data_IF_811269810249
#
_entry.id   IF_811269810249
#
_cell.length_a   1.000
_cell.length_b   1.000
_cell.length_c   1.000
_cell.angle_alpha   90.00
_cell.angle_beta   90.00
_cell.angle_gamma   90.00
#
_symmetry.space_group_name_H-M   'P 1'
#
loop_
_entity.id
_entity.type
_entity.pdbx_description
1 polymer ?
#
# COMPACT_ATOMS: atom_id res chain seq x y z
N UNK A 1 1.58 -10.22 -27.22
CA UNK A 1 1.36 -10.80 -26.03
C UNK A 1 -0.13 -10.89 -24.98
N UNK A 2 -0.33 -11.61 -24.32
CA UNK A 2 -1.82 -12.35 -23.97
C UNK A 2 -1.95 -11.68 -22.62
N UNK A 3 -1.36 -10.64 -21.97
CA UNK A 3 -2.03 -10.17 -20.90
C UNK A 3 -2.52 -8.87 -20.97
N UNK A 4 -3.98 -8.97 -20.24
CA UNK A 4 -4.82 -7.79 -19.84
C UNK A 4 -5.00 -7.37 -18.75
N UNK A 5 -4.92 -6.02 -18.68
CA UNK A 5 -5.27 -5.13 -16.97
C UNK A 5 -6.69 -4.95 -17.83
N UNK A 6 -7.59 -5.70 -16.62
CA UNK A 6 -8.96 -5.11 -16.22
C UNK A 6 -9.13 -4.58 -14.64
N UNK A 7 -10.01 -3.54 -15.28
CA UNK A 7 -10.45 -2.86 -13.88
C UNK A 7 -11.30 -3.26 -13.19
N UNK A 8 -11.74 -2.98 -11.95
CA UNK A 8 -12.51 -3.74 -10.91
C UNK A 8 -14.20 -3.27 -11.83
N UNK A 9 -14.81 -4.76 -12.08
CA UNK A 9 -15.78 -5.17 -12.16
C UNK A 9 -17.08 -4.15 -11.60
N UNK A 10 -17.06 -3.14 -10.63
CA UNK A 10 -17.87 -2.59 -10.07
C UNK A 10 -17.54 -1.01 -10.30
N UNK A 11 -16.51 -0.92 -10.64
CA UNK A 11 -16.65 0.50 -11.42
C UNK A 11 -16.21 0.84 -12.83
N UNK A 12 -17.35 1.69 -13.56
CA UNK A 12 -16.59 1.80 -14.61
C UNK A 12 -18.33 1.49 -15.65
N UNK A 13 -17.94 1.78 -17.27
CA UNK A 13 -19.22 1.80 -18.20
C UNK A 13 -19.56 0.97 -18.32
N UNK A 14 -21.07 0.52 -18.87
CA UNK A 14 -21.13 -1.21 -19.01
C UNK A 14 -20.28 -2.11 -20.48
N UNK A 15 -19.88 -1.30 -21.18
CA UNK A 15 -18.55 -1.83 -21.69
C UNK A 15 -17.56 -2.53 -21.24
N UNK A 16 -17.14 -1.54 -20.37
CA UNK A 16 -15.66 -2.17 -19.87
C UNK A 16 -16.21 -3.25 -18.82
N UNK A 17 -17.71 -3.40 -18.26
CA UNK A 17 -17.84 -4.40 -17.48
C UNK A 17 -17.53 -5.66 -18.14
N UNK A 18 -18.46 -5.56 -19.38
CA UNK A 18 -18.85 -6.29 -20.49
C UNK A 18 -17.41 -7.65 -20.99
N UNK A 19 -16.65 -6.15 -21.14
CA UNK A 19 -15.00 -6.31 -21.60
C UNK A 19 -14.59 -7.44 -20.38
N UNK A 20 -14.40 -7.00 -19.27
CA UNK A 20 -14.14 -7.07 -18.08
C UNK A 20 -14.24 -8.75 -17.78
N UNK A 21 -15.71 -9.17 -17.47
CA UNK A 21 -16.54 -10.79 -18.31
C UNK A 21 -15.98 -10.82 -18.92
N UNK A 22 -15.86 -10.86 -20.35
CA UNK A 22 -15.26 -11.69 -21.37
C UNK A 22 -13.96 -11.99 -20.80
N UNK A 23 -12.80 -11.49 -20.25
CA UNK A 23 -11.49 -11.94 -19.99
C UNK A 23 -11.53 -13.23 -19.23
N UNK A 24 -12.60 -12.25 -18.06
CA UNK A 24 -12.34 -13.65 -17.22
C UNK A 24 -13.01 -14.69 -16.99
N UNK A 25 -13.86 -15.04 -18.06
CA UNK A 25 -14.92 -15.76 -18.45
C UNK A 25 -13.79 -17.14 -19.97
N UNK A 26 -12.40 -16.21 -20.16
CA UNK A 26 -12.05 -16.91 -21.56
C UNK A 26 -10.48 -16.84 -21.40
N UNK A 27 -9.92 -15.96 -19.83
CA UNK A 27 -8.29 -16.45 -19.41
C UNK A 27 -8.05 -17.73 -19.24
N UNK A 28 -7.01 -18.06 -19.05
CA UNK A 28 -6.31 -19.37 -18.71
C UNK A 28 -6.02 -19.16 -17.02
N UNK A 29 -5.70 -17.85 -17.14
CA UNK A 29 -4.77 -17.40 -15.95
C UNK A 29 -5.21 -15.90 -15.29
N UNK A 30 -5.91 -15.68 -14.22
CA UNK A 30 -6.24 -14.63 -13.32
C UNK A 30 -5.66 -14.68 -12.38
N UNK A 31 -4.89 -13.14 -12.53
CA UNK A 31 -3.90 -12.88 -11.50
C UNK A 31 -4.83 -11.56 -10.47
N UNK A 32 -4.54 -11.39 -9.10
CA UNK A 32 -5.12 -10.06 -8.49
C UNK A 32 -4.91 -10.47 -7.18
N UNK A 33 -5.11 -9.05 -6.50
CA UNK A 33 -4.00 -8.88 -5.21
C UNK A 33 -4.97 -8.33 -3.89
N UNK A 34 -6.52 -8.89 -3.87
CA UNK A 34 -7.37 -8.82 -2.69
C UNK A 34 -8.36 -10.22 -3.29
N UNK A 35 -9.44 -10.05 -2.32
CA UNK A 35 -10.32 -10.85 -2.72
C UNK A 35 -11.20 -10.72 -4.08
N UNK A 36 -11.09 -11.56 -4.41
CA UNK A 36 -11.91 -11.76 -6.28
C UNK A 36 -13.09 -12.44 -5.40
N UNK A 37 -14.09 -11.10 -5.70
CA UNK A 37 -15.44 -11.70 -4.83
C UNK A 37 -16.46 -12.31 -6.10
N UNK A 38 -15.90 -12.13 -7.49
CA UNK A 38 -16.63 -12.80 -8.48
C UNK A 38 -16.89 -13.71 -8.65
N UNK A 39 -16.44 -15.12 -8.27
CA UNK A 39 -16.13 -16.23 -8.67
C UNK A 39 -17.20 -17.45 -7.88
N UNK A 40 -18.05 -17.62 -8.13
CA UNK A 40 -18.89 -18.53 -8.25
C UNK A 40 -18.80 -20.08 -9.35
N UNK A 41 -17.70 -19.56 -10.31
CA UNK A 41 -17.37 -20.14 -11.41
C UNK A 41 -15.87 -20.27 -11.52
N UNK A 42 -14.94 -20.79 -11.23
CA UNK A 42 -14.20 -21.14 -12.14
C UNK A 42 -14.47 -22.28 -12.81
N UNK A 43 -13.81 -21.94 -13.97
CA UNK A 43 -13.49 -22.96 -15.01
C UNK A 43 -12.44 -24.71 -14.62
N UNK A 44 -12.93 -25.35 -15.78
CA UNK A 44 -12.01 -26.79 -15.12
C UNK A 44 -10.89 -26.06 -16.14
N UNK A 45 -10.18 -25.30 -16.65
CA UNK A 45 -8.50 -25.22 -17.25
C UNK A 45 -8.57 -23.74 -16.39
N UNK A 46 -8.98 -23.03 -15.99
CA UNK A 46 -8.82 -21.61 -15.32
C UNK A 46 -7.82 -22.16 -13.83
N UNK A 47 -7.07 -21.04 -14.08
CA UNK A 47 -6.07 -20.73 -12.68
C UNK A 47 -6.11 -19.32 -12.04
N UNK A 48 -6.84 -19.51 -10.40
CA UNK A 48 -7.02 -18.16 -9.78
C UNK A 48 -5.38 -18.10 -8.75
N UNK A 49 -4.85 -17.19 -9.37
CA UNK A 49 -3.66 -16.59 -8.75
C UNK A 49 -3.27 -15.39 -7.99
N UNK A 50 -3.66 -15.33 -6.34
CA UNK A 50 -3.83 -14.39 -5.54
C UNK A 50 -2.12 -13.99 -5.19
N UNK A 51 -1.99 -12.97 -5.67
CA UNK A 51 -0.58 -11.78 -6.22
C UNK A 51 -0.31 -11.26 -4.55
N UNK A 52 -1.42 -11.65 -4.20
CA UNK A 52 -1.54 -10.97 -2.37
C UNK A 52 -0.87 -9.14 -2.28
N UNK A 53 -1.21 -8.77 -0.89
CA UNK A 53 -1.25 -7.47 -0.88
C UNK A 53 -0.05 -6.82 -0.18
N UNK A 54 0.69 -7.73 0.97
CA UNK A 54 1.56 -7.34 2.05
C UNK A 54 1.37 -9.16 3.05
N UNK A 55 2.46 -8.73 3.74
CA UNK A 55 2.86 -10.01 4.38
C UNK A 55 2.31 -9.91 5.78
N UNK A 56 1.75 -8.95 6.38
CA UNK A 56 0.76 -9.10 7.42
C UNK A 56 1.56 -9.72 8.87
N UNK A 57 1.42 -8.80 9.50
CA UNK A 57 1.66 -9.00 11.11
C UNK A 57 0.63 -9.22 11.35
N UNK A 58 -0.49 -8.88 11.73
CA UNK A 58 -1.97 -8.94 12.28
C UNK A 58 -2.33 -10.87 12.08
N UNK A 59 -2.53 -11.09 13.44
CA UNK A 59 -2.94 -12.34 13.46
C UNK A 59 -4.49 -12.55 13.57
N UNK A 60 -5.42 -12.76 12.36
CA UNK A 60 -6.38 -13.14 12.10
C UNK A 60 -7.46 -14.50 12.83
N UNK A 61 -7.70 -13.82 14.29
CA UNK A 61 -8.22 -15.02 14.65
C UNK A 61 -9.82 -15.93 14.33
N UNK A 62 -10.28 -14.50 13.01
CA UNK A 62 -11.43 -15.65 12.28
C UNK A 62 -11.51 -16.37 10.57
N UNK A 63 -10.04 -15.97 10.46
CA UNK A 63 -9.51 -16.46 9.20
C UNK A 63 -10.05 -15.96 8.22
N UNK A 64 -9.86 -15.62 6.74
CA UNK A 64 -10.47 -15.08 6.25
C UNK A 64 -10.56 -16.22 5.29
N UNK A 65 -11.63 -16.17 4.20
CA UNK A 65 -11.77 -16.93 3.28
C UNK A 65 -11.80 -16.77 2.11
N UNK A 66 -10.65 -16.79 1.23
CA UNK A 66 -10.29 -16.03 -0.15
C UNK A 66 -10.18 -17.41 -1.17
N UNK A 67 -11.03 -17.15 -2.34
CA UNK A 67 -10.81 -18.07 -3.01
C UNK A 67 -9.91 -17.44 -4.44
N UNK A 68 -8.97 -19.04 -4.08
CA UNK A 68 -7.83 -19.01 -5.24
C UNK A 68 -7.33 -20.23 -5.41
N UNK A 69 -6.12 -21.04 -6.40
CA UNK A 69 -5.52 -22.05 -6.80
C UNK A 69 -4.55 -21.98 -6.02
N UNK A 70 -3.69 -20.82 -6.18
CA UNK A 70 -2.24 -20.03 -5.59
C UNK A 70 -2.38 -19.18 -4.94
N UNK A 71 -1.90 -18.92 -3.89
CA UNK A 71 -1.39 -17.57 -3.27
C UNK A 71 0.17 -16.90 -3.41
N UNK A 72 0.76 -15.73 -3.42
CA UNK A 72 2.06 -15.40 -3.07
C UNK A 72 2.56 -15.42 -2.14
N UNK A 73 3.20 -15.49 -0.93
CA UNK A 73 4.05 -15.14 -0.06
C UNK A 73 5.45 -14.92 0.14
N UNK A 74 5.79 -14.06 0.78
CA UNK A 74 7.01 -13.28 0.46
C UNK A 74 8.23 -14.06 0.83
N UNK A 75 8.02 -15.35 1.55
CA UNK A 75 8.74 -16.75 1.98
C UNK A 75 8.46 -17.54 2.83
N UNK A 76 9.03 -18.58 2.80
CA UNK A 76 8.61 -19.83 3.58
C UNK A 76 8.15 -19.74 4.99
N UNK A 77 9.06 -18.72 5.99
CA UNK A 77 8.70 -18.74 6.96
C UNK A 77 7.58 -18.20 7.13
N UNK A 78 6.74 -17.58 6.26
CA UNK A 78 5.21 -17.08 6.58
C UNK A 78 4.17 -17.79 5.88
N UNK A 79 4.71 -19.42 5.61
CA UNK A 79 3.88 -20.67 5.32
C UNK A 79 3.05 -20.62 6.09
N UNK A 80 3.27 -21.04 7.13
CA UNK A 80 2.16 -21.46 8.38
C UNK A 80 1.43 -20.73 8.89
N UNK A 81 1.88 -18.86 9.11
CA UNK A 81 0.99 -17.95 9.30
C UNK A 81 0.10 -17.81 8.17
N UNK A 82 0.37 -17.95 6.75
CA UNK A 82 -0.35 -17.83 6.24
C UNK A 82 -1.79 -19.46 5.66
N UNK A 83 -1.19 -20.25 5.88
CA UNK A 83 -1.94 -21.36 5.78
C UNK A 83 -3.50 -21.09 7.30
N UNK A 84 -3.14 -20.66 8.21
CA UNK A 84 -3.86 -20.64 9.31
C UNK A 84 -4.89 -18.80 9.09
N UNK A 85 -4.41 -18.24 8.31
CA UNK A 85 -4.94 -17.06 7.69
C UNK A 85 -5.70 -17.03 6.90
N UNK A 86 -5.70 -18.07 5.96
CA UNK A 86 -6.25 -18.57 4.48
C UNK A 86 -7.71 -19.04 4.90
N UNK A 87 -7.04 -20.34 6.23
CA UNK A 87 -7.91 -21.99 6.16
C UNK A 87 -6.87 -22.77 5.10
N UNK A 88 -6.34 -22.53 4.28
CA UNK A 88 -5.43 -23.25 3.41
C UNK A 88 -4.23 -24.50 3.30
N UNK A 89 -3.91 -25.47 2.58
CA UNK A 89 -3.23 -26.06 2.31
C UNK A 89 -1.49 -25.47 1.94
N UNK A 90 -0.51 -26.07 2.28
CA UNK A 90 0.63 -25.57 2.00
C UNK A 90 1.04 -25.35 0.18
N UNK A 91 0.18 -26.32 -0.18
CA UNK A 91 0.27 -26.37 -1.30
C UNK A 91 0.03 -25.56 -2.21
N UNK A 92 -0.84 -24.71 -1.73
CA UNK A 92 -1.72 -23.36 -2.41
C UNK A 92 -0.47 -22.18 -2.03
N UNK A 93 0.33 -22.53 -1.33
CA UNK A 93 1.08 -21.24 -1.30
C UNK A 93 2.50 -21.15 -1.89
N UNK A 94 2.64 -19.96 -2.59
CA UNK A 94 4.12 -19.99 -3.34
C UNK A 94 4.91 -18.87 -2.95
N UNK A 95 6.36 -19.36 -2.01
CA UNK A 95 6.77 -18.71 -1.42
C UNK A 95 7.96 -18.03 -2.59
N UNK A 96 7.64 -17.26 -3.69
CA UNK A 96 8.07 -16.63 -4.47
C UNK A 96 8.50 -14.95 -4.41
N UNK A 97 8.04 -14.40 -3.21
CA UNK A 97 7.87 -13.51 -3.09
C UNK A 97 6.99 -12.18 -3.32
N UNK A 98 6.95 -11.08 -3.58
CA UNK A 98 5.76 -10.21 -4.21
C UNK A 98 6.39 -9.56 -5.40
N UNK A 99 5.73 -9.84 -6.47
CA UNK A 99 6.23 -8.90 -7.83
C UNK A 99 6.60 -7.09 -7.62
N UNK A 100 5.78 -6.82 -6.52
CA UNK A 100 5.83 -5.04 -6.31
C UNK A 100 6.89 -5.35 -5.83
N UNK A 101 8.04 -6.09 -5.07
CA UNK A 101 9.16 -5.94 -4.37
C UNK A 101 10.53 -6.14 -5.38
N UNK A 102 10.40 -6.29 -6.79
CA UNK A 102 11.20 -6.68 -8.18
C UNK A 102 11.66 -4.95 -8.18
N UNK A 103 10.42 -3.90 -8.16
CA UNK A 103 10.91 -2.34 -8.73
C UNK A 103 11.25 -2.01 -7.59
N UNK A 104 11.25 -2.67 -6.10
CA UNK A 104 12.32 -1.75 -4.95
C UNK A 104 13.54 -2.40 -5.16
N UNK A 105 13.59 -3.57 -5.82
CA UNK A 105 14.52 -4.26 -5.13
C UNK A 105 16.16 -3.35 -6.92
N UNK A 106 14.85 -3.32 -8.02
CA UNK A 106 15.90 -2.94 -8.90
C UNK A 106 16.34 -1.54 -9.39
N UNK A 107 15.60 -0.46 -8.46
CA UNK A 107 15.18 0.79 -8.35
C UNK A 107 14.70 1.34 -9.50
N UNK A 108 14.99 2.70 -9.53
CA UNK A 108 14.11 3.40 -10.92
C UNK A 108 15.23 4.64 -10.94
N UNK A 109 15.80 5.48 -12.34
CA UNK A 109 16.51 6.39 -11.93
C UNK A 109 15.38 7.42 -11.74
N UNK A 110 13.77 7.77 -12.66
CA UNK A 110 12.91 8.90 -11.95
C UNK A 110 13.25 8.49 -10.57
N UNK A 111 12.92 7.78 -9.62
CA UNK A 111 13.44 8.07 -8.49
C UNK A 111 14.61 8.47 -7.84
N UNK A 112 15.61 7.99 -8.13
CA UNK A 112 16.70 8.82 -7.95
C UNK A 112 17.24 10.24 -8.33
N UNK A 113 16.10 10.53 -9.12
CA UNK A 113 16.53 11.99 -9.55
C UNK A 113 15.94 12.89 -8.98
N UNK A 114 14.54 11.88 -8.65
CA UNK A 114 13.44 12.57 -7.32
C UNK A 114 14.14 13.27 -6.24
N UNK A 115 14.59 11.57 -5.31
CA UNK A 115 15.31 12.02 -4.25
C UNK A 115 16.70 13.41 -4.17
N UNK A 116 17.02 13.08 -5.19
CA UNK A 116 18.38 13.40 -5.37
C UNK A 116 17.88 15.54 -5.12
N UNK A 117 16.61 15.85 -6.37
CA UNK A 117 15.85 16.71 -6.29
C UNK A 117 15.57 17.41 -4.81
N UNK A 118 15.44 16.44 -4.29
CA UNK A 118 14.18 16.70 -2.46
C UNK A 118 15.68 17.13 -1.87
N UNK A 119 16.48 16.40 -1.68
CA UNK A 119 17.56 16.36 -0.80
C UNK A 119 18.46 17.72 -1.34
N UNK A 120 18.54 17.64 -2.25
CA UNK A 120 18.99 19.22 -2.73
C UNK A 120 18.38 20.61 -2.08
N UNK A 121 17.08 20.77 -2.24
CA UNK A 121 15.83 21.36 -2.51
C UNK A 121 16.05 21.93 -0.69
N UNK A 122 15.99 20.70 0.33
CA UNK A 122 16.11 20.87 1.62
C UNK A 122 17.32 20.79 2.48
N UNK A 123 18.51 20.96 1.51
CA UNK A 123 19.50 21.34 2.11
C UNK A 123 20.00 19.80 3.04
N UNK A 124 19.66 18.76 2.37
CA UNK A 124 19.65 17.24 3.28
C UNK A 124 20.86 16.17 2.65
N UNK A 125 21.19 15.48 3.31
CA UNK A 125 21.98 14.59 2.78
C UNK A 125 21.08 13.12 2.96
N UNK A 126 20.64 12.90 4.04
CA UNK A 126 19.51 11.85 4.54
C UNK A 126 18.00 12.07 3.97
N UNK A 127 17.34 11.06 3.65
CA UNK A 127 15.97 11.15 3.74
C UNK A 127 15.23 10.16 3.96
N UNK A 128 14.34 10.19 5.26
CA UNK A 128 13.10 9.28 5.90
C UNK A 128 11.83 9.54 5.28
N UNK A 129 11.34 8.27 4.47
CA UNK A 129 10.28 8.09 4.68
C UNK A 129 9.45 7.48 5.93
N UNK A 130 8.64 8.29 6.04
CA UNK A 130 7.77 8.42 7.32
C UNK A 130 6.12 7.77 6.86
N UNK A 131 5.48 6.74 6.62
CA UNK A 131 4.44 6.22 6.23
C UNK A 131 3.36 5.97 7.83
N UNK A 132 2.75 7.04 8.11
CA UNK A 132 1.88 6.59 9.24
C UNK A 132 0.92 5.86 9.57
N UNK A 133 0.29 5.00 10.11
CA UNK A 133 -1.09 4.12 10.38
C UNK A 133 -1.60 5.69 10.55
N UNK A 134 -3.07 5.32 9.63
CA UNK A 134 -4.00 6.82 9.83
C UNK A 134 -4.54 6.52 11.04
N UNK A 135 -5.20 7.90 11.85
CA UNK A 135 -5.84 7.96 12.96
C UNK A 135 -7.02 8.48 12.97
N UNK A 136 -7.12 9.45 11.77
CA UNK A 136 -8.14 10.08 11.41
C UNK A 136 -8.87 9.63 10.38
N UNK A 137 -9.75 8.61 9.91
CA UNK A 137 -10.08 8.08 8.47
C UNK A 137 -11.70 9.36 7.97
N UNK A 138 -12.24 9.26 6.69
CA UNK A 138 -13.31 10.05 6.17
C UNK A 138 -14.64 8.97 6.76
N UNK A 139 -14.24 8.04 7.04
CA UNK A 139 -15.18 7.18 7.81
C UNK A 139 -15.27 7.18 9.05
N UNK A 140 -16.88 7.19 9.90
CA UNK A 140 -16.79 7.53 10.82
C UNK A 140 -16.48 5.94 11.88
N UNK A 141 -16.38 4.63 10.98
CA UNK A 141 -16.25 3.40 11.33
C UNK A 141 -15.16 3.15 11.69
N UNK A 142 -13.70 3.67 11.42
CA UNK A 142 -12.42 3.54 11.16
C UNK A 142 -11.61 4.73 12.03
N UNK A 143 -12.97 5.66 12.63
CA UNK A 143 -11.80 6.28 13.77
C UNK A 143 -11.73 5.39 15.07
N UNK A 144 -10.67 5.46 15.53
CA UNK A 144 -10.61 4.79 16.91
C UNK A 144 -10.56 6.38 17.74
N UNK A 145 -11.30 6.32 18.70
CA UNK A 145 -11.74 6.97 19.75
C UNK A 145 -10.03 7.67 20.56
N UNK A 146 -8.85 7.24 20.06
CA UNK A 146 -7.21 7.25 20.75
C UNK A 146 -6.44 8.61 20.80
N UNK A 147 -6.71 9.22 19.79
CA UNK A 147 -5.77 10.70 19.68
C UNK A 147 -6.49 11.86 18.93
N UNK A 148 -6.59 12.28 20.37
CA UNK A 148 -6.79 14.22 20.20
C UNK A 148 -5.15 14.38 20.04
N UNK A 149 -4.80 14.68 18.87
CA UNK A 149 -3.29 15.49 18.57
C UNK A 149 -3.80 16.07 17.51
N UNK A 150 -3.16 17.38 17.62
CA UNK A 150 -3.44 18.17 16.72
C UNK A 150 -3.17 18.29 15.37
N UNK A 151 -2.18 17.28 15.03
CA UNK A 151 -1.93 17.03 13.59
C UNK A 151 -2.51 15.45 13.07
N UNK A 152 -3.18 15.09 13.99
CA UNK A 152 -3.72 13.38 13.31
C UNK A 152 -2.15 12.48 13.38
N UNK A 153 -1.01 12.70 13.48
CA UNK A 153 0.02 11.70 13.75
C UNK A 153 0.93 11.45 14.80
N UNK A 154 0.80 9.61 14.33
CA UNK A 154 1.68 8.99 15.83
C UNK A 154 3.42 9.95 16.10
N UNK A 155 2.96 9.86 17.51
CA UNK A 155 4.40 10.77 18.33
C UNK A 155 3.98 12.04 18.09
N UNK A 156 3.74 12.83 17.16
CA UNK A 156 3.58 14.63 16.95
C UNK A 156 2.51 14.71 17.90
N UNK A 157 2.70 15.47 18.89
CA UNK A 157 0.76 15.89 19.36
C UNK A 157 0.61 16.95 19.66
N UNK A 158 1.66 18.11 19.31
CA UNK A 158 1.42 19.69 19.23
C UNK A 158 2.30 20.39 18.22
N UNK A 159 2.31 21.40 18.00
CA UNK A 159 3.26 22.26 17.28
C UNK A 159 4.71 22.61 17.64
N UNK A 160 5.08 22.55 18.83
CA UNK A 160 6.07 22.40 19.61
C UNK A 160 6.97 21.44 19.01
N UNK A 161 6.53 20.00 19.54
CA UNK A 161 7.39 19.10 19.08
C UNK A 161 7.38 18.80 17.53
N UNK A 162 6.65 19.41 16.91
CA UNK A 162 6.65 19.81 15.20
C UNK A 162 7.93 20.17 14.97
N UNK A 163 7.84 21.10 15.42
CA UNK A 163 8.75 22.57 15.36
C UNK A 163 10.30 21.74 15.83
N UNK A 164 10.19 21.30 16.81
CA UNK A 164 11.46 20.73 17.19
C UNK A 164 11.87 20.02 16.31
N UNK A 165 11.23 18.98 15.91
CA UNK A 165 11.37 17.74 14.84
C UNK A 165 12.01 18.27 13.96
N UNK A 166 11.52 19.22 13.11
CA UNK A 166 11.96 19.82 11.98
C UNK A 166 12.95 20.71 12.27
N UNK A 167 13.57 21.40 13.26
CA UNK A 167 14.85 22.27 13.69
C UNK A 167 16.34 20.74 13.97
N UNK A 168 15.77 19.64 14.29
CA UNK A 168 16.47 18.99 14.36
C UNK A 168 16.77 18.37 13.31
N UNK A 169 15.82 17.79 12.50
CA UNK A 169 16.20 17.68 10.71
C UNK A 169 16.86 18.40 10.29
N UNK A 170 16.87 19.89 10.37
CA UNK A 170 17.36 20.64 9.73
C UNK A 170 19.32 20.54 10.31
N UNK A 171 19.39 20.21 11.64
CA UNK A 171 20.45 20.79 12.26
C UNK A 171 21.47 19.55 11.98
N UNK A 172 20.60 18.61 11.42
CA UNK A 172 21.31 17.07 11.23
C UNK A 172 21.35 16.83 9.50
N UNK A 173 21.16 17.52 9.02
CA UNK A 173 20.93 17.48 7.41
C UNK A 173 19.80 16.29 6.45
N UNK A 174 18.82 16.14 7.80
CA UNK A 174 18.05 14.95 7.45
C UNK A 174 16.38 15.56 6.74
N UNK A 175 15.97 14.82 5.48
CA UNK A 175 14.90 15.19 5.13
C UNK A 175 13.97 14.59 5.63
N UNK A 176 12.55 14.41 5.99
CA UNK A 176 11.30 13.61 6.30
C UNK A 176 10.58 13.84 5.42
N UNK A 177 10.04 12.50 4.79
CA UNK A 177 9.12 12.51 3.74
C UNK A 177 7.88 12.21 4.63
N UNK A 178 7.09 12.47 5.03
CA UNK A 178 5.54 11.82 5.97
C UNK A 178 4.67 11.26 4.36
N UNK A 179 4.38 10.15 4.09
CA UNK A 179 3.55 9.92 3.14
C UNK A 179 2.36 9.11 4.16
N UNK A 180 1.00 9.93 3.32
CA UNK A 180 -0.42 10.05 4.25
C UNK A 180 -1.14 8.10 3.71
N UNK A 181 -1.46 7.41 4.59
CA UNK A 181 -2.47 6.80 4.33
C UNK A 181 -3.67 7.00 3.29
N UNK A 182 -4.12 6.61 2.76
CA UNK A 182 -4.94 7.03 1.38
C UNK A 182 -6.14 7.25 2.17
N UNK A 183 -6.51 6.74 3.94
CA UNK A 183 -7.76 6.77 4.70
C UNK A 183 -7.74 7.80 5.08
N UNK A 184 -6.54 8.25 5.98
CA UNK A 184 -6.27 9.57 6.22
C UNK A 184 -7.01 10.82 5.63
N UNK A 185 -7.51 11.84 6.40
CA UNK A 185 -7.77 13.11 6.57
C UNK A 185 -6.10 13.93 6.23
N UNK A 186 -6.31 15.47 5.39
CA UNK A 186 -5.11 15.72 4.71
C UNK A 186 -4.63 16.26 6.11
N UNK A 187 -3.35 16.28 6.50
CA UNK A 187 -2.37 16.98 7.95
C UNK A 187 -2.72 18.28 7.45
N UNK A 188 -3.01 19.60 8.82
CA UNK A 188 -2.89 20.55 8.71
C UNK A 188 -1.98 20.99 9.49
N UNK A 189 -0.83 21.64 9.20
CA UNK A 189 0.15 21.83 10.14
C UNK A 189 -0.05 23.60 10.17
N UNK A 190 -0.74 24.49 9.63
CA UNK A 190 -1.36 25.48 10.08
C UNK A 190 -0.62 26.47 9.41
N UNK A 191 -0.16 27.53 9.96
CA UNK A 191 1.35 28.49 9.97
C UNK A 191 2.56 28.17 10.08
N UNK A 192 2.95 26.85 10.31
CA UNK A 192 4.06 26.56 10.40
C UNK A 192 5.19 25.96 9.37
N UNK A 193 6.11 26.88 9.41
CA UNK A 193 6.92 26.48 7.93
C UNK A 193 7.70 25.84 8.34
N UNK A 194 7.82 24.16 7.64
CA UNK A 194 8.53 23.35 7.77
C UNK A 194 9.59 23.42 6.81
N UNK A 195 10.80 23.30 6.53
CA UNK A 195 11.76 22.99 5.82
C UNK A 195 12.01 21.61 5.45
N UNK A 196 12.53 20.86 6.31
CA UNK A 196 13.22 19.72 6.34
C UNK A 196 12.44 18.33 6.84
N UNK A 197 11.06 18.64 7.03
CA UNK A 197 9.88 18.16 6.75
C UNK A 197 8.67 18.09 5.82
N UNK A 198 8.43 17.30 5.26
CA UNK A 198 7.99 16.95 3.28
C UNK A 198 6.59 16.36 3.58
N UNK A 199 5.60 16.70 3.06
CA UNK A 199 4.46 15.72 2.86
C UNK A 199 3.74 15.95 1.29
N UNK A 200 3.93 14.20 1.43
CA UNK A 200 3.36 13.83 0.15
C UNK A 200 1.56 13.21 0.26
N UNK A 201 0.88 14.02 -0.93
CA UNK A 201 -0.28 13.66 -1.20
C UNK A 201 -0.19 12.55 -2.34
N UNK A 202 -1.23 11.93 -2.20
CA UNK A 202 -1.27 10.48 -3.28
C UNK A 202 -1.15 11.36 -4.95
N UNK A 203 -1.78 12.82 -5.42
CA UNK A 203 -1.96 13.38 -6.38
C UNK A 203 -0.43 13.23 -6.97
N UNK A 204 0.33 13.96 -5.74
CA UNK A 204 1.76 13.92 -5.93
C UNK A 204 2.69 13.02 -6.78
N UNK A 205 2.32 11.32 -6.91
CA UNK A 205 2.47 9.98 -6.74
C UNK A 205 1.83 9.78 -8.55
N UNK A 206 0.75 10.24 -8.83
CA UNK A 206 0.27 9.68 -9.99
C UNK A 206 0.77 10.54 -10.86
N UNK A 207 1.08 12.48 -10.79
CA UNK A 207 1.82 13.13 -12.27
C UNK A 207 2.60 12.75 -12.16
N UNK A 208 3.87 12.34 -11.78
CA UNK A 208 5.07 11.36 -11.43
C UNK A 208 4.86 10.41 -12.18
#
# INVERSE_FOLDING_TARGET
ENVKFVQNFKKGSTIRRAEAYKYALTSKYIFYTQAFNWIGMSRKNQLFIDLWHGCGYKANKNGRKVFFDYCLVPGDIFIKTKMEFFGCTSKKLLSFGYPRYDMMLKGSERADEYKKKLLKETDSEKLILWMPTYRHASSERLNEETLNNEFNIPIIDDADKLLELNKFCKENHILIVIKKHYLQVPYDFGENVLTNIVYLENRDLADN
#
